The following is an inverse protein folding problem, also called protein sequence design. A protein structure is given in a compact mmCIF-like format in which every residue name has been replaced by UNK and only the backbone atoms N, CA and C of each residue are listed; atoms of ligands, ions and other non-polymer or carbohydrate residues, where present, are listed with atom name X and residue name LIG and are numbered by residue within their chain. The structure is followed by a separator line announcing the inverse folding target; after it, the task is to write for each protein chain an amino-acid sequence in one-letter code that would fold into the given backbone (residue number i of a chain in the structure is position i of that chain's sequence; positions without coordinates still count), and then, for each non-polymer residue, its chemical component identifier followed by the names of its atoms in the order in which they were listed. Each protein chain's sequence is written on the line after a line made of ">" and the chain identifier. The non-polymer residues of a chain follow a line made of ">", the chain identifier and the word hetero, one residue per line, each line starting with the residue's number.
data_IF_018090466435
#
_entry.id   IF_018090466435
#
_cell.length_a   1.000
_cell.length_b   1.000
_cell.length_c   1.000
_cell.angle_alpha   90.00
_cell.angle_beta   90.00
_cell.angle_gamma   90.00
#
_symmetry.space_group_name_H-M   'P 1'
#
loop_
_entity.id
_entity.type
_entity.pdbx_description
1 polymer ?
#
# COMPACT_ATOMS: atom_id res chain seq x y z
N UNK A 1 0.64 55.48 0.66
CA UNK A 1 1.62 54.41 1.33
C UNK A 1 0.68 53.21 1.49
N UNK A 2 0.48 52.32 1.12
CA UNK A 2 1.38 51.55 0.42
C UNK A 2 2.11 50.76 1.61
N UNK A 3 1.18 50.31 2.70
CA UNK A 3 1.96 49.49 3.32
C UNK A 3 1.43 48.54 4.06
N UNK A 4 -0.07 48.45 3.60
CA UNK A 4 -1.09 47.31 4.58
C UNK A 4 -1.16 45.72 3.96
N UNK A 5 -1.44 45.90 2.49
CA UNK A 5 -1.55 44.87 1.63
C UNK A 5 -0.45 43.74 1.52
N UNK A 6 0.59 44.18 1.74
CA UNK A 6 2.23 43.10 1.78
C UNK A 6 1.91 42.22 2.89
N UNK A 7 1.25 42.46 4.32
CA UNK A 7 1.58 41.45 5.45
C UNK A 7 0.37 40.70 5.27
N UNK A 8 -1.08 40.61 4.83
CA UNK A 8 -1.89 40.02 4.52
C UNK A 8 -0.87 38.36 3.63
N UNK A 9 -0.33 38.60 2.81
CA UNK A 9 -0.06 37.90 1.52
C UNK A 9 0.91 36.77 2.26
N UNK A 10 1.76 37.13 3.31
CA UNK A 10 2.96 36.05 4.15
C UNK A 10 2.02 34.96 4.57
N UNK A 11 0.83 35.72 5.33
CA UNK A 11 0.52 34.74 5.93
C UNK A 11 -0.48 33.63 5.51
N UNK A 12 -0.87 33.49 3.91
CA UNK A 12 -1.63 32.87 3.01
C UNK A 12 -0.36 31.61 2.81
N UNK A 13 0.88 31.85 2.71
CA UNK A 13 1.77 31.05 1.93
C UNK A 13 2.21 29.92 2.76
N UNK A 14 2.18 30.30 4.08
CA UNK A 14 3.15 29.66 5.42
C UNK A 14 2.27 28.56 5.78
N UNK A 15 0.79 27.80 5.59
CA UNK A 15 0.44 26.83 5.90
C UNK A 15 -0.33 25.93 5.18
N UNK A 16 0.63 25.48 3.72
CA UNK A 16 0.38 24.47 3.04
C UNK A 16 1.66 23.51 3.35
N UNK A 17 1.69 22.98 4.66
CA UNK A 17 2.61 21.74 4.69
C UNK A 17 1.43 20.64 4.43
N UNK A 18 1.36 20.60 2.76
CA UNK A 18 1.15 19.35 2.75
C UNK A 18 2.05 18.31 2.03
N UNK A 19 1.82 17.39 3.20
CA UNK A 19 2.67 15.94 3.15
C UNK A 19 2.66 15.70 2.02
N UNK A 20 3.63 15.86 0.93
CA UNK A 20 4.01 15.11 -0.51
C UNK A 20 3.74 13.95 -0.59
N UNK A 21 2.90 13.09 -0.32
CA UNK A 21 2.99 11.47 -0.64
C UNK A 21 2.98 11.19 -1.83
N UNK A 22 4.23 10.62 -2.36
CA UNK A 22 4.96 9.98 -3.26
C UNK A 22 4.13 8.65 -3.69
N UNK A 23 4.01 8.24 -4.78
CA UNK A 23 3.54 6.92 -5.02
C UNK A 23 4.72 5.51 -5.02
N UNK A 24 4.26 4.63 -4.61
CA UNK A 24 5.37 3.63 -4.65
C UNK A 24 5.50 3.31 -6.19
N UNK A 25 6.18 2.16 -6.60
CA UNK A 25 6.32 1.69 -8.13
C UNK A 25 5.98 0.09 -7.34
N UNK A 26 5.08 -0.25 -8.47
CA UNK A 26 4.58 -1.33 -7.92
C UNK A 26 4.80 -2.47 -9.29
N UNK A 27 5.90 -3.29 -9.23
CA UNK A 27 6.19 -4.09 -10.65
C UNK A 27 6.65 -2.59 -11.71
N UNK A 28 7.58 -1.54 -12.06
CA UNK A 28 7.57 -0.52 -12.44
C UNK A 28 6.27 0.44 -12.70
N UNK A 29 5.32 0.22 -12.13
CA UNK A 29 3.96 0.91 -12.27
C UNK A 29 3.53 1.88 -11.29
N UNK A 30 2.89 2.83 -11.26
CA UNK A 30 2.60 3.47 -10.20
C UNK A 30 1.22 2.88 -9.69
N UNK A 31 0.34 2.40 -10.48
CA UNK A 31 -1.19 1.15 -10.49
C UNK A 31 -0.58 0.33 -10.91
N UNK A 32 -0.49 -0.39 -10.20
CA UNK A 32 -0.51 -2.11 -10.71
C UNK A 32 -1.79 -2.74 -11.08
N UNK A 33 -2.47 -2.74 -11.87
CA UNK A 33 -3.12 -3.44 -12.37
C UNK A 33 -3.29 -5.17 -12.43
N UNK A 34 -4.41 -5.74 -12.11
CA UNK A 34 -4.13 -7.68 -12.21
C UNK A 34 -5.87 -7.94 -12.65
N UNK A 35 -6.14 -8.24 -13.72
CA UNK A 35 -7.28 -8.61 -14.59
C UNK A 35 -7.64 -10.16 -14.18
N UNK A 36 -9.00 -10.36 -14.06
CA UNK A 36 -8.97 -12.05 -13.74
C UNK A 36 -10.69 -12.20 -14.30
N UNK A 37 -10.94 -13.63 -14.26
CA UNK A 37 -12.31 -13.96 -14.36
C UNK A 37 -13.45 -13.25 -13.67
N UNK A 38 -12.72 -13.11 -12.24
CA UNK A 38 -14.01 -12.15 -11.26
C UNK A 38 -13.90 -10.83 -11.45
N UNK A 39 -12.74 -10.36 -12.26
CA UNK A 39 -13.20 -8.69 -11.88
C UNK A 39 -11.79 -8.14 -11.98
N UNK A 40 -10.85 -6.44 -12.18
CA UNK A 40 -9.87 -6.13 -12.01
C UNK A 40 -9.72 -5.93 -10.35
N UNK A 41 -8.30 -5.85 -9.81
CA UNK A 41 -7.64 -5.63 -8.72
C UNK A 41 -6.73 -4.54 -9.00
N UNK A 42 -6.75 -3.35 -8.70
CA UNK A 42 -6.19 -1.89 -8.52
C UNK A 42 -5.07 -1.89 -7.63
N UNK A 43 -4.06 -2.27 -7.69
CA UNK A 43 -2.81 -1.99 -6.14
C UNK A 43 -2.28 -0.82 -5.86
N UNK A 44 -2.36 0.35 -5.56
CA UNK A 44 -1.63 1.20 -4.96
C UNK A 44 -1.21 1.54 -3.85
N UNK A 45 -0.20 1.97 -3.82
CA UNK A 45 0.77 2.31 -2.52
C UNK A 45 1.34 3.53 -2.54
N UNK A 46 1.52 4.52 -1.32
CA UNK A 46 2.47 5.71 -1.58
C UNK A 46 3.39 5.88 0.50
N UNK A 47 4.55 6.54 -0.20
CA UNK A 47 4.93 6.66 0.94
C UNK A 47 3.99 8.16 1.67
N UNK A 48 3.85 7.67 3.12
CA UNK A 48 3.40 8.71 4.12
C UNK A 48 4.45 8.78 5.29
N UNK A 49 4.43 10.34 5.55
CA UNK A 49 5.50 10.76 6.85
C UNK A 49 5.12 9.65 7.77
N UNK A 50 4.69 8.24 7.87
CA UNK A 50 4.53 7.60 8.91
C UNK A 50 5.42 6.37 8.80
N UNK A 51 5.97 5.69 9.98
CA UNK A 51 6.53 4.45 9.60
C UNK A 51 5.82 3.09 9.69
N UNK A 52 4.46 3.26 9.05
CA UNK A 52 3.87 2.29 8.62
C UNK A 52 3.63 2.61 7.09
N UNK A 53 3.64 1.50 6.01
CA UNK A 53 3.60 1.28 4.50
C UNK A 53 2.35 1.12 4.43
N UNK A 54 1.44 1.57 4.00
CA UNK A 54 -0.06 1.51 2.95
C UNK A 54 0.37 0.98 1.78
N UNK A 55 -0.17 -0.19 1.30
CA UNK A 55 -0.45 -0.63 0.61
C UNK A 55 -2.36 -0.94 0.08
N UNK A 56 -2.43 -0.79 -1.13
CA UNK A 56 -3.97 -0.88 -1.11
C UNK A 56 -4.43 -1.05 -2.44
N UNK A 57 -5.54 -2.35 -2.12
CA UNK A 57 -6.04 -3.10 -3.41
C UNK A 57 -7.47 -2.63 -3.35
N UNK A 58 -8.09 -2.24 -4.06
CA UNK A 58 -9.07 -1.38 -4.92
C UNK A 58 -9.76 -3.16 -5.92
N UNK A 59 -10.89 -3.69 -5.26
CA UNK A 59 -11.80 -4.78 -6.08
C UNK A 59 -12.85 -4.04 -6.77
N UNK A 60 -12.77 -4.56 -8.23
CA UNK A 60 -13.80 -4.69 -9.21
C UNK A 60 -14.84 -6.01 -9.63
N UNK A 61 -14.92 -6.11 -8.20
CA UNK A 61 -15.10 -7.97 -8.91
C UNK A 61 -15.90 -9.06 -7.34
N UNK A 62 -16.13 -9.52 -7.11
CA UNK A 62 -16.21 -10.68 -5.83
C UNK A 62 -14.26 -11.58 -5.92
N UNK A 63 -13.68 -11.54 -4.95
CA UNK A 63 -12.57 -11.96 -4.76
C UNK A 63 -12.57 -12.96 -2.98
N UNK A 64 -12.39 -13.59 -2.74
CA UNK A 64 -11.94 -14.84 -1.34
C UNK A 64 -11.02 -14.08 -1.67
N UNK A 65 -10.69 -13.59 -0.03
CA UNK A 65 -9.13 -12.75 0.66
C UNK A 65 -9.34 -13.47 1.54
N UNK A 66 -8.24 -14.20 2.06
CA UNK A 66 -7.70 -15.28 3.29
C UNK A 66 -6.30 -14.64 4.20
N UNK A 67 -6.84 -13.48 5.02
CA UNK A 67 -5.56 -12.57 5.64
C UNK A 67 -4.35 -13.63 5.90
N UNK A 68 -4.76 -14.53 7.01
CA UNK A 68 -3.60 -15.11 7.14
C UNK A 68 -2.60 -16.41 6.09
N UNK A 69 -3.08 -16.29 5.05
CA UNK A 69 -2.10 -16.61 3.67
C UNK A 69 -1.69 -15.05 3.12
N UNK A 70 -1.72 -14.32 3.67
CA UNK A 70 -0.58 -13.33 3.37
C UNK A 70 0.74 -13.87 3.54
N UNK A 71 1.82 -14.01 2.18
CA UNK A 71 3.29 -13.98 2.41
C UNK A 71 3.72 -12.45 2.07
N UNK A 72 4.46 -11.77 3.04
CA UNK A 72 4.84 -10.69 2.70
C UNK A 72 6.38 -10.73 2.80
N UNK A 73 7.58 -10.19 2.29
CA UNK A 73 9.19 -10.00 2.61
C UNK A 73 9.16 -8.93 2.11
N UNK A 74 10.54 -8.25 2.73
CA UNK A 74 11.52 -7.29 2.49
C UNK A 74 12.91 -8.13 1.95
N UNK A 75 13.40 -7.11 0.68
CA UNK A 75 14.59 -7.03 0.47
C UNK A 75 15.40 -5.80 0.34
N UNK A 76 16.98 -5.51 0.93
CA UNK A 76 17.70 -6.35 1.10
C UNK A 76 17.62 -7.20 2.40
N UNK A 77 18.22 -8.37 2.34
CA UNK A 77 18.60 -9.65 3.69
C UNK A 77 18.97 -8.70 4.94
N UNK A 78 18.20 -8.87 5.49
CA UNK A 78 18.16 -8.40 7.51
C UNK A 78 17.32 -7.31 7.32
N UNK A 79 16.46 -7.13 6.20
CA UNK A 79 15.03 -6.42 6.45
C UNK A 79 14.40 -6.86 6.59
N UNK A 80 13.12 -6.71 7.93
CA UNK A 80 12.19 -7.57 7.58
C UNK A 80 10.81 -6.96 7.78
N UNK A 81 9.66 -7.41 7.37
CA UNK A 81 8.42 -6.71 7.39
C UNK A 81 7.42 -7.58 8.92
N UNK A 82 6.84 -6.31 9.36
CA UNK A 82 6.88 -6.65 11.10
C UNK A 82 4.98 -5.99 11.00
N UNK A 83 4.24 -6.25 12.19
CA UNK A 83 3.24 -5.56 12.22
C UNK A 83 2.06 -5.16 11.05
N UNK A 84 2.14 -6.33 10.70
CA UNK A 84 0.77 -6.61 9.24
C UNK A 84 -0.26 -6.26 10.18
N UNK A 85 -1.15 -5.10 9.61
CA UNK A 85 -2.56 -5.34 9.64
C UNK A 85 -3.35 -4.77 8.41
N UNK A 86 -4.68 -5.00 8.52
CA UNK A 86 -5.71 -4.90 7.38
C UNK A 86 -6.51 -3.91 7.77
N UNK A 87 -7.19 -3.18 6.75
CA UNK A 87 -8.36 -2.29 6.87
C UNK A 87 -9.49 -2.37 5.75
N UNK A 88 -10.82 -2.83 5.93
CA UNK A 88 -11.79 -2.71 5.13
C UNK A 88 -11.74 -1.40 5.07
N UNK A 89 -12.14 -1.08 3.73
CA UNK A 89 -12.71 0.26 3.60
C UNK A 89 -12.52 1.75 4.54
N UNK A 90 -11.35 1.00 5.18
CA UNK A 90 -10.71 2.46 5.86
C UNK A 90 -10.70 1.75 7.20
N UNK A 91 -11.69 0.85 8.17
CA UNK A 91 -11.66 0.28 9.06
C UNK A 91 -11.15 -0.38 9.63
N UNK A 92 -10.26 -1.19 10.80
CA UNK A 92 -9.41 -2.15 10.68
C UNK A 92 -10.45 -3.34 10.93
N UNK A 93 -10.00 -4.07 10.11
CA UNK A 93 -10.01 -5.64 9.83
C UNK A 93 -9.31 -6.51 10.50
N UNK A 94 -9.77 -7.27 11.26
CA UNK A 94 -9.77 -8.39 12.34
C UNK A 94 -9.52 -9.80 11.50
N UNK A 95 -10.64 -10.08 10.49
CA UNK A 95 -11.26 -11.42 10.27
C UNK A 95 -10.19 -11.72 9.50
N UNK A 96 -10.18 -13.39 9.58
CA UNK A 96 -9.30 -14.11 8.68
C UNK A 96 -9.50 -13.89 7.49
N UNK A 97 -10.84 -14.62 7.00
CA UNK A 97 -11.39 -14.24 5.85
C UNK A 97 -12.48 -13.97 5.18
N UNK A 98 -12.34 -12.81 3.90
CA UNK A 98 -13.87 -11.91 4.10
C UNK A 98 -13.74 -12.33 2.02
N UNK A 99 -15.56 -12.04 1.43
CA UNK A 99 -15.51 -11.69 0.14
C UNK A 99 -15.67 -10.45 -0.17
N UNK A 100 -14.65 -10.06 -1.25
CA UNK A 100 -14.97 -8.82 -1.90
C UNK A 100 -16.35 -7.73 -2.53
N UNK A 101 -16.44 -7.03 -2.68
CA UNK A 101 -17.72 -6.41 -3.26
C UNK A 101 -16.58 -5.03 -4.24
N UNK A 102 -17.69 -5.63 -5.45
CA UNK A 102 -17.02 -4.01 -6.31
C UNK A 102 -17.10 -2.34 -6.18
N UNK A 103 -15.74 -2.13 -5.20
CA UNK A 103 -15.76 -0.59 -5.06
C UNK A 103 -15.26 -0.68 -3.63
N UNK A 104 -15.30 -2.05 -3.29
CA UNK A 104 -14.49 -2.24 -1.85
C UNK A 104 -12.84 -2.27 -2.08
N UNK A 105 -12.46 -2.03 -1.02
CA UNK A 105 -11.25 -1.42 -0.58
C UNK A 105 -10.05 -2.26 0.29
N UNK A 106 -9.48 -3.02 0.18
CA UNK A 106 -8.71 -3.61 1.62
C UNK A 106 -7.15 -3.05 1.60
N UNK A 107 -6.74 -2.13 2.77
CA UNK A 107 -5.22 -1.87 2.61
C UNK A 107 -4.72 -2.49 3.48
N UNK A 108 -3.38 -3.25 3.25
CA UNK A 108 -2.65 -3.91 3.77
C UNK A 108 -1.58 -2.73 4.20
N UNK A 109 -1.08 -2.50 5.87
CA UNK A 109 -0.31 -1.81 7.05
C UNK A 109 0.66 -2.84 7.55
N UNK A 110 1.88 -2.27 6.84
CA UNK A 110 2.80 -3.06 7.48
C UNK A 110 3.88 -2.30 7.95
N UNK A 111 4.72 -2.98 8.93
CA UNK A 111 6.40 -1.62 9.13
C UNK A 111 7.70 -2.63 8.43
N UNK A 112 8.57 -1.56 8.23
CA UNK A 112 10.04 -2.09 7.79
C UNK A 112 10.86 -2.15 9.18
N UNK A 113 11.33 -3.26 9.64
CA UNK A 113 12.74 -3.05 10.00
C UNK A 113 13.91 -3.81 9.96
N UNK A 114 15.19 -3.51 10.61
CA UNK A 114 16.13 -4.02 10.19
C UNK A 114 17.18 -3.74 11.68
N UNK A 115 18.34 -5.02 11.66
CA UNK A 115 19.29 -4.43 13.11
C UNK A 115 20.37 -3.58 12.44
N UNK A 116 20.23 -3.37 11.25
CA UNK A 116 21.59 -2.62 10.53
C UNK A 116 20.77 -1.71 10.54
N UNK A 117 21.97 -0.51 9.97
CA UNK A 117 21.41 0.68 8.93
C UNK A 117 20.80 0.71 7.81
N UNK A 118 20.11 0.67 7.41
CA UNK A 118 18.98 1.02 5.82
C UNK A 118 18.63 1.78 5.61
N UNK A 119 18.01 2.03 4.10
CA UNK A 119 17.39 3.69 4.10
C UNK A 119 16.30 2.84 3.32
N UNK A 120 14.91 3.31 4.14
CA UNK A 120 13.78 3.01 3.53
C UNK A 120 13.54 3.26 1.51
N UNK A 121 14.31 4.10 1.24
CA UNK A 121 14.12 4.21 0.15
C UNK A 121 15.15 3.31 -1.13
N UNK A 122 15.41 2.33 -0.46
CA UNK A 122 16.16 1.07 -1.38
C UNK A 122 15.69 -0.09 -0.96
N UNK A 123 14.73 -0.11 -0.03
CA UNK A 123 13.79 -1.12 0.41
C UNK A 123 12.62 -1.66 -0.18
N UNK A 124 12.79 -2.66 -1.38
CA UNK A 124 11.92 -3.27 -1.98
C UNK A 124 10.89 -4.56 -1.67
N UNK A 125 9.60 -4.43 -1.16
CA UNK A 125 8.50 -4.86 -0.51
C UNK A 125 8.36 -6.18 -1.66
N UNK A 126 8.03 -7.46 -1.05
CA UNK A 126 7.41 -8.54 -2.01
C UNK A 126 6.38 -9.20 -1.51
N UNK A 127 5.38 -9.05 -2.51
CA UNK A 127 4.14 -9.70 -1.92
C UNK A 127 4.29 -11.30 -2.95
N UNK A 128 4.31 -12.45 -2.51
CA UNK A 128 4.58 -13.55 -2.73
C UNK A 128 3.50 -14.48 -3.16
N UNK A 129 3.70 -15.29 -4.04
CA UNK A 129 2.55 -16.08 -4.32
C UNK A 129 1.91 -16.71 -3.25
N UNK A 130 0.56 -16.66 -2.93
CA UNK A 130 0.18 -16.88 -2.16
C UNK A 130 -1.72 -17.27 -2.98
N UNK A 131 -2.52 -17.59 -1.73
CA UNK A 131 -4.07 -17.85 -1.29
C UNK A 131 -4.68 -16.64 -0.94
N UNK A 132 -3.49 -15.50 -0.95
CA UNK A 132 -4.16 -14.44 -0.04
C UNK A 132 -5.63 -13.86 -0.73
N UNK A 133 -5.76 -13.56 -1.83
CA UNK A 133 -6.20 -13.60 -2.79
C UNK A 133 -6.84 -14.87 -3.61
N UNK A 134 -8.16 -15.28 -3.75
CA UNK A 134 -8.27 -15.98 -4.54
C UNK A 134 -10.05 -15.54 -6.04
N UNK A 135 -10.08 -16.39 -6.75
CA UNK A 135 -11.02 -16.10 -7.66
C UNK A 135 -11.64 -17.51 -8.14
N UNK A 136 -12.37 -17.70 -7.37
CA UNK A 136 -13.03 -19.25 -7.68
C UNK A 136 -12.03 -20.53 -7.36
N UNK A 137 -11.26 -20.56 -6.20
CA UNK A 137 -10.18 -20.83 -5.63
C UNK A 137 -9.04 -21.17 -6.24
N UNK A 138 -9.27 -20.35 -7.24
CA UNK A 138 -7.64 -19.97 -8.15
C UNK A 138 -7.07 -19.01 -7.00
N UNK A 139 -5.60 -18.98 -7.17
CA UNK A 139 -4.96 -17.81 -6.42
C UNK A 139 -4.87 -16.80 -7.78
N UNK A 140 -4.82 -15.36 -7.31
CA UNK A 140 -4.89 -14.61 -8.32
C UNK A 140 -3.61 -13.92 -8.50
N UNK A 141 -2.56 -14.10 -7.02
CA UNK A 141 -1.36 -13.23 -7.09
C UNK A 141 -0.50 -15.24 -7.39
N UNK A 142 -0.28 -15.39 -8.50
CA UNK A 142 0.45 -16.39 -9.32
C UNK A 142 2.01 -15.79 -9.16
N UNK A 143 2.60 -15.06 -9.11
CA UNK A 143 4.08 -14.00 -9.27
C UNK A 143 3.73 -12.92 -8.40
N UNK A 144 5.04 -12.91 -7.95
CA UNK A 144 5.93 -12.42 -6.92
C UNK A 144 5.33 -10.78 -7.39
N UNK A 145 5.15 -10.06 -7.14
CA UNK A 145 4.86 -8.50 -6.95
C UNK A 145 5.69 -7.96 -6.42
N UNK A 146 6.47 -6.39 -6.77
CA UNK A 146 8.03 -6.16 -6.04
C UNK A 146 7.50 -4.76 -6.27
N UNK A 147 7.42 -4.05 -4.78
CA UNK A 147 7.44 -2.47 -4.41
C UNK A 147 8.23 -2.18 -4.14
N UNK A 148 8.30 -0.86 -4.88
CA UNK A 148 9.64 -0.64 -4.28
C UNK A 148 9.39 1.02 -3.68
N UNK A 149 9.80 1.30 -2.51
CA UNK A 149 9.56 1.99 -1.55
C UNK A 149 10.39 3.44 -1.94
N UNK A 150 10.33 3.38 -3.08
CA UNK A 150 11.22 4.74 -3.48
C UNK A 150 10.17 5.83 -3.46
N UNK A 151 11.26 6.94 -2.76
CA UNK A 151 10.09 8.13 -2.65
C UNK A 151 11.09 9.31 -3.54
#
# INVERSE_FOLDING_TARGET
>A
MKTKVFILLLFFVGCVSCDISTPFIIDGQKEYVISGECGTIKIRGSSLPTHSIPITCTFNGSYHINTDSLKIEADPNGVIVTNVRFRLNGEVFAGTEIETKTGETLSIWFDVKSETSYKRSEVTVLILPSNFITCEGKSIISDTIRIQLKN
#
